data_IF_626742592780
#
_entry.id   IF_626742592780
#
_cell.length_a   1.000
_cell.length_b   1.000
_cell.length_c   1.000
_cell.angle_alpha   90.00
_cell.angle_beta   90.00
_cell.angle_gamma   90.00
#
_symmetry.space_group_name_H-M   'P 1'
#
loop_
_entity.id
_entity.type
_entity.pdbx_description
1 polymer ?
#
# COMPACT_ATOMS: atom_id res chain seq x y z
N UNK A 1 -36.00 -1.47 67.64
CA UNK A 1 -35.08 -0.09 67.63
C UNK A 1 -33.99 -0.71 67.34
N UNK A 2 -33.12 -0.61 66.77
CA UNK A 2 -31.67 -0.20 66.54
C UNK A 2 -31.46 0.43 65.42
N UNK A 3 -30.86 1.88 64.81
CA UNK A 3 -30.56 2.31 63.68
C UNK A 3 -29.21 1.67 63.54
N UNK A 4 -28.72 1.74 62.19
CA UNK A 4 -27.62 2.35 62.14
C UNK A 4 -27.33 3.06 60.50
N UNK A 5 -26.66 3.89 60.31
CA UNK A 5 -26.87 5.16 59.68
C UNK A 5 -25.95 4.62 58.04
N UNK A 6 -26.14 5.29 56.88
CA UNK A 6 -25.59 5.79 56.11
C UNK A 6 -24.15 4.85 55.97
N UNK A 7 -24.00 4.76 54.35
CA UNK A 7 -23.02 4.79 53.59
C UNK A 7 -23.36 4.62 52.45
N UNK A 8 -23.99 5.93 51.14
CA UNK A 8 -24.03 5.29 50.18
C UNK A 8 -23.05 4.84 48.94
N UNK A 9 -22.10 4.06 48.81
CA UNK A 9 -21.75 3.61 47.66
C UNK A 9 -21.64 3.89 46.12
N UNK A 10 -21.68 5.11 45.82
CA UNK A 10 -21.65 5.61 44.14
C UNK A 10 -20.86 4.31 43.38
N UNK A 11 -21.24 2.98 43.49
CA UNK A 11 -20.14 2.74 42.15
C UNK A 11 -20.34 3.37 40.83
N UNK A 12 -19.60 3.92 40.52
CA UNK A 12 -19.19 4.56 39.46
C UNK A 12 -18.88 3.35 37.91
N UNK A 13 -19.79 3.00 37.17
CA UNK A 13 -19.82 2.03 36.31
C UNK A 13 -19.23 2.94 35.30
N UNK A 14 -17.70 2.65 35.36
CA UNK A 14 -16.77 2.93 34.13
C UNK A 14 -17.13 2.16 32.63
N UNK A 15 -18.15 3.12 32.09
CA UNK A 15 -18.20 2.40 30.88
C UNK A 15 -16.70 2.45 30.32
N UNK A 16 -16.12 1.10 29.70
CA UNK A 16 -15.15 1.12 29.34
C UNK A 16 -15.80 0.93 27.97
N UNK A 17 -16.22 2.15 26.89
CA UNK A 17 -16.26 2.20 25.59
C UNK A 17 -14.76 2.13 25.01
N UNK A 18 -14.89 0.77 24.75
CA UNK A 18 -13.42 0.51 23.98
C UNK A 18 -13.41 1.47 22.78
N UNK A 19 -12.71 2.68 22.29
CA UNK A 19 -12.22 3.47 21.66
C UNK A 19 -11.84 2.33 20.38
N UNK A 20 -12.69 2.65 19.17
CA UNK A 20 -11.93 1.45 17.62
C UNK A 20 -10.19 2.56 17.34
N UNK A 21 -9.53 2.15 17.96
CA UNK A 21 -7.96 2.52 17.61
C UNK A 21 -8.29 2.65 15.74
N UNK A 22 -8.57 3.59 15.15
CA UNK A 22 -8.71 3.63 13.68
C UNK A 22 -7.88 5.01 13.53
N UNK A 23 -6.88 5.46 13.76
CA UNK A 23 -6.30 6.91 13.83
C UNK A 23 -5.60 6.25 12.07
N UNK A 24 -6.37 6.90 11.59
CA UNK A 24 -5.93 7.15 9.57
C UNK A 24 -5.62 8.62 9.99
N UNK A 25 -3.97 8.54 9.80
CA UNK A 25 -3.44 9.72 10.02
C UNK A 25 -3.29 9.93 8.16
N UNK A 26 -4.10 10.96 8.11
CA UNK A 26 -4.38 11.45 6.55
C UNK A 26 -3.02 12.63 7.01
N UNK A 27 -1.53 12.35 6.60
CA UNK A 27 -0.71 12.87 6.18
C UNK A 27 -0.99 13.97 4.69
N UNK A 28 -0.98 15.39 5.48
CA UNK A 28 -0.96 16.17 4.12
C UNK A 28 0.71 16.17 3.54
N UNK A 29 0.59 15.88 2.22
CA UNK A 29 2.14 15.57 1.82
C UNK A 29 2.63 16.81 1.86
N UNK A 30 3.34 17.89 2.53
CA UNK A 30 5.00 18.52 2.34
C UNK A 30 6.05 17.48 1.43
N UNK A 31 6.15 18.56 0.27
CA UNK A 31 6.89 17.91 -0.63
C UNK A 31 7.25 15.72 -0.63
N UNK A 32 7.17 15.31 -1.79
CA UNK A 32 7.79 14.45 -2.49
C UNK A 32 8.05 12.64 -1.61
N UNK A 33 7.33 12.05 -1.87
CA UNK A 33 7.54 10.57 -1.66
C UNK A 33 9.19 10.26 -1.35
N UNK A 34 9.78 10.08 -0.34
CA UNK A 34 11.10 9.38 -0.02
C UNK A 34 10.96 7.43 0.22
N UNK A 35 11.56 7.13 -0.87
CA UNK A 35 11.47 5.59 -0.48
C UNK A 35 12.14 5.47 0.87
N UNK A 36 12.42 4.49 1.63
CA UNK A 36 13.40 3.94 2.47
C UNK A 36 14.10 3.30 2.09
N UNK A 37 15.56 3.76 2.85
CA UNK A 37 16.70 3.38 2.17
C UNK A 37 17.07 2.27 2.89
N UNK A 38 18.22 1.61 2.01
CA UNK A 38 18.85 0.52 1.89
C UNK A 38 19.97 0.79 3.37
N UNK A 39 19.54 -0.20 4.13
CA UNK A 39 20.82 -0.69 5.06
C UNK A 39 22.01 -0.50 4.77
N UNK A 40 22.89 -0.06 5.71
CA UNK A 40 24.45 -0.66 5.23
C UNK A 40 23.88 -2.03 5.65
N UNK A 41 25.36 -2.81 4.44
CA UNK A 41 25.78 -3.95 4.36
C UNK A 41 24.49 -5.27 3.70
N UNK A 42 23.10 -4.25 3.46
CA UNK A 42 21.93 -5.07 2.90
C UNK A 42 22.06 -5.30 1.59
N UNK A 43 21.57 -6.33 0.71
CA UNK A 43 21.93 -6.52 -1.04
C UNK A 43 20.13 -5.63 -0.79
N UNK A 44 20.76 -4.87 -1.90
CA UNK A 44 19.20 -4.03 -2.57
C UNK A 44 18.90 -5.17 -4.06
N UNK A 45 17.89 -5.58 -4.07
CA UNK A 45 17.21 -6.78 -4.92
C UNK A 45 16.25 -6.24 -5.84
N UNK A 46 16.16 -4.97 -5.63
CA UNK A 46 14.45 -4.54 -6.38
C UNK A 46 14.55 -4.59 -7.67
N UNK A 47 15.40 -4.55 -8.45
CA UNK A 47 15.78 -4.97 -9.48
C UNK A 47 15.65 -6.36 -10.58
N UNK A 48 15.55 -7.37 -9.01
CA UNK A 48 15.84 -8.43 -9.40
C UNK A 48 14.73 -9.35 -9.54
N UNK A 49 13.96 -9.19 -10.27
CA UNK A 49 11.99 -9.71 -9.94
C UNK A 49 11.96 -10.97 -9.82
N UNK A 50 12.84 -11.77 -10.56
CA UNK A 50 12.64 -13.72 -10.18
C UNK A 50 13.50 -13.49 -8.80
N UNK A 51 13.81 -12.89 -8.12
CA UNK A 51 14.79 -13.22 -6.85
C UNK A 51 13.64 -12.78 -5.98
N UNK A 52 13.38 -11.75 -6.41
CA UNK A 52 12.02 -10.98 -5.54
C UNK A 52 10.61 -11.88 -5.67
N UNK A 53 10.14 -12.59 -6.46
CA UNK A 53 9.29 -13.84 -6.26
C UNK A 53 9.48 -14.89 -5.83
N UNK A 54 10.70 -15.40 -6.17
CA UNK A 54 11.18 -16.38 -4.81
C UNK A 54 11.28 -16.12 -3.68
N UNK A 55 11.80 -15.48 -3.12
CA UNK A 55 11.57 -14.45 -1.47
C UNK A 55 10.39 -14.47 -1.34
N UNK A 56 9.51 -14.24 -2.33
CA UNK A 56 8.09 -13.94 -1.70
C UNK A 56 7.20 -15.15 -1.58
N UNK A 57 7.15 -15.65 -2.37
CA UNK A 57 6.97 -17.02 -2.59
C UNK A 57 7.34 -18.16 -1.00
N UNK A 58 8.90 -18.05 -0.58
CA UNK A 58 9.46 -18.80 0.61
C UNK A 58 9.08 -18.18 1.83
N UNK A 59 8.33 -16.69 1.83
CA UNK A 59 7.75 -16.10 3.03
C UNK A 59 6.57 -15.27 3.02
N UNK A 60 5.77 -16.20 2.09
CA UNK A 60 4.04 -15.80 2.28
C UNK A 60 3.97 -14.91 1.81
N UNK A 61 4.56 -14.03 1.02
CA UNK A 61 4.60 -12.26 0.80
C UNK A 61 4.08 -12.41 -0.73
N UNK A 62 3.24 -13.44 -0.96
CA UNK A 62 2.79 -13.61 -2.64
C UNK A 62 1.82 -12.22 -2.76
N UNK A 63 1.59 -11.62 -3.47
CA UNK A 63 0.56 -10.82 -4.15
C UNK A 63 -0.53 -11.53 -3.92
N UNK A 64 -2.00 -11.19 -3.52
CA UNK A 64 -3.31 -11.71 -3.93
C UNK A 64 -3.00 -12.03 -5.33
N UNK A 65 -4.13 -13.00 -5.98
CA UNK A 65 -4.14 -13.29 -7.01
C UNK A 65 -5.49 -12.24 -7.93
N UNK A 66 -4.97 -11.99 -8.91
CA UNK A 66 -5.99 -11.31 -10.11
C UNK A 66 -7.42 -11.57 -9.75
N UNK A 67 -8.54 -11.20 -10.15
CA UNK A 67 -9.58 -11.74 -10.14
C UNK A 67 -10.75 -11.62 -8.98
N UNK A 68 -9.80 -11.78 -8.30
CA UNK A 68 -10.39 -11.92 -6.78
C UNK A 68 -10.62 -10.59 -6.31
N UNK A 69 -12.11 -9.67 -6.11
CA UNK A 69 -12.05 -8.32 -5.35
C UNK A 69 -11.97 -8.57 -3.84
N UNK A 70 -10.60 -7.87 -3.29
CA UNK A 70 -10.22 -8.14 -2.06
C UNK A 70 -9.90 -7.12 -2.11
N UNK A 71 -10.50 -6.12 -1.25
CA UNK A 71 -10.13 -4.99 -0.55
C UNK A 71 -9.45 -5.07 0.68
N UNK A 72 -8.29 -4.69 1.22
CA UNK A 72 -7.73 -4.83 2.44
C UNK A 72 -6.45 -3.92 2.52
N UNK A 73 -6.93 -2.83 3.90
CA UNK A 73 -6.44 -1.65 4.76
C UNK A 73 -5.26 -1.89 5.31
N UNK A 74 -4.27 -2.42 5.02
CA UNK A 74 -3.64 -3.01 6.39
C UNK A 74 -2.15 -2.91 5.91
N UNK A 75 -1.16 -3.07 6.73
CA UNK A 75 0.44 -2.89 6.52
C UNK A 75 0.72 -4.60 5.85
N UNK A 76 0.05 -5.78 6.74
CA UNK A 76 0.31 -7.00 6.21
C UNK A 76 -0.55 -7.18 4.82
N UNK A 77 -2.06 -7.00 4.89
CA UNK A 77 -3.20 -7.48 3.81
C UNK A 77 -3.52 -6.36 3.19
N UNK A 78 -2.81 -6.71 2.22
CA UNK A 78 -3.03 -5.80 1.11
C UNK A 78 -3.93 -6.84 -0.30
N UNK A 79 -4.98 -6.08 -0.28
CA UNK A 79 -6.16 -6.47 -1.41
C UNK A 79 -5.37 -6.72 -2.79
N UNK A 80 -6.01 -7.09 -3.69
CA UNK A 80 -6.09 -7.14 -5.25
C UNK A 80 -6.45 -5.61 -5.86
N UNK A 81 -7.34 -4.95 -5.08
CA UNK A 81 -8.42 -3.81 -5.10
C UNK A 81 -7.70 -2.83 -4.70
N UNK A 82 -7.48 -1.11 -5.39
CA UNK A 82 -7.52 -0.13 -4.91
C UNK A 82 -8.46 -0.10 -3.33
N UNK A 83 -7.73 0.36 -2.23
CA UNK A 83 -8.31 0.93 -0.90
C UNK A 83 -9.18 2.15 -1.12
N UNK A 84 -9.76 2.30 -0.48
CA UNK A 84 -11.02 3.49 -0.45
C UNK A 84 -11.56 4.30 -1.49
N UNK A 85 -12.72 2.79 -1.92
CA UNK A 85 -13.31 3.38 -3.08
C UNK A 85 -12.99 4.13 -4.34
N UNK A 86 -11.54 3.80 -4.52
CA UNK A 86 -11.12 4.52 -5.57
C UNK A 86 -10.52 3.24 -7.28
N UNK A 87 -11.06 4.32 -8.11
CA UNK A 87 -11.19 3.63 -9.68
C UNK A 87 -9.42 3.19 -9.69
N UNK A 88 -8.53 3.57 -8.93
CA UNK A 88 -7.35 3.13 -8.92
C UNK A 88 -6.34 3.55 -7.65
N UNK A 89 -5.17 2.96 -7.73
CA UNK A 89 -4.22 3.64 -6.58
C UNK A 89 -2.88 2.66 -7.00
N UNK A 90 -2.13 3.44 -6.32
CA UNK A 90 -0.42 2.81 -6.04
C UNK A 90 0.06 2.44 -5.14
N UNK A 91 0.28 1.09 -4.65
CA UNK A 91 0.81 0.24 -3.65
C UNK A 91 2.54 0.72 -3.72
N UNK A 92 3.20 1.29 -2.70
CA UNK A 92 4.24 0.90 -2.54
C UNK A 92 4.61 0.13 -1.54
N UNK A 93 5.81 -1.03 -1.37
CA UNK A 93 5.53 -1.85 -0.16
C UNK A 93 7.55 -1.51 -0.40
N UNK A 94 7.77 -1.91 0.86
CA UNK A 94 9.06 -1.77 1.31
C UNK A 94 9.52 -3.20 2.46
N UNK A 95 10.14 -4.04 1.49
CA UNK A 95 10.18 -5.32 2.72
C UNK A 95 11.90 -5.25 2.36
N UNK A 96 12.12 -5.89 3.70
CA UNK A 96 13.37 -6.69 4.30
C UNK A 96 13.40 -8.05 5.06
N UNK A 97 14.25 -9.02 4.53
CA UNK A 97 14.17 -10.20 5.30
C UNK A 97 15.87 -10.52 5.27
N UNK A 98 16.30 -11.01 6.83
CA UNK A 98 17.67 -11.70 6.97
C UNK A 98 17.22 -13.35 6.86
N UNK A 99 17.95 -13.61 5.84
CA UNK A 99 18.36 -14.75 5.62
C UNK A 99 19.62 -15.41 6.04
N UNK A 100 19.16 -16.60 6.85
CA UNK A 100 20.89 -17.36 7.79
C UNK A 100 21.72 -17.53 6.63
N UNK A 101 23.12 -17.70 6.94
CA UNK A 101 23.78 -17.76 6.41
C UNK A 101 24.28 -19.09 6.36
N UNK A 102 24.79 -19.66 5.26
CA UNK A 102 24.65 -21.29 4.82
C UNK A 102 26.34 -21.19 5.28
N UNK A 103 26.45 -22.33 6.26
CA UNK A 103 27.98 -23.19 6.35
C UNK A 103 28.71 -21.78 7.44
N UNK A 104 28.09 -21.66 8.11
CA UNK A 104 29.13 -20.48 9.21
C UNK A 104 28.75 -19.20 8.83
N UNK A 105 28.49 -19.07 7.63
CA UNK A 105 28.57 -17.60 6.70
C UNK A 105 27.60 -16.61 7.25
N UNK A 106 27.84 -15.15 7.65
CA UNK A 106 27.46 -14.34 8.39
C UNK A 106 25.77 -14.67 7.75
N UNK A 107 24.51 -13.84 8.20
CA UNK A 107 23.08 -13.40 8.15
C UNK A 107 23.16 -12.75 6.87
N UNK A 108 22.54 -12.80 6.07
CA UNK A 108 22.58 -12.15 4.76
C UNK A 108 20.95 -11.38 4.65
N UNK A 109 20.96 -10.27 4.45
CA UNK A 109 19.80 -9.42 4.87
C UNK A 109 19.40 -8.59 2.74
N UNK A 110 18.25 -9.43 2.98
CA UNK A 110 17.82 -8.83 1.24
C UNK A 110 16.45 -7.33 1.60
N UNK A 111 16.87 -6.86 0.71
CA UNK A 111 15.68 -5.61 0.69
C UNK A 111 15.21 -5.43 -0.61
N UNK A 112 14.19 -5.07 -0.50
CA UNK A 112 13.63 -4.48 -1.49
C UNK A 112 12.24 -3.85 -1.71
N UNK A 113 12.05 -2.80 -2.85
CA UNK A 113 10.91 -2.17 -3.04
C UNK A 113 10.26 -2.05 -4.62
N UNK A 114 8.60 -2.75 -3.86
CA UNK A 114 8.11 -2.65 -4.94
C UNK A 114 6.51 -1.43 -5.75
N UNK A 115 6.48 -0.87 -6.44
CA UNK A 115 5.34 -0.44 -7.01
C UNK A 115 4.68 -0.89 -7.67
N UNK A 116 2.93 -1.16 -7.33
CA UNK A 116 2.30 -1.96 -7.52
C UNK A 116 0.91 -0.75 -7.99
N UNK A 117 0.86 -1.24 -9.26
CA UNK A 117 -0.39 -0.36 -10.20
C UNK A 117 -1.61 -1.33 -9.45
N UNK A 118 -3.08 -0.44 -8.71
CA UNK A 118 -3.94 -1.63 -8.53
C UNK A 118 -5.33 -0.51 -9.68
N UNK A 119 -6.21 -1.58 -9.77
CA UNK A 119 -7.21 -0.96 -10.50
C UNK A 119 -8.60 -2.05 -9.98
N UNK A 120 -9.80 -1.01 -9.92
CA UNK A 120 -10.49 -2.01 -9.72
C UNK A 120 -11.56 -0.83 -11.21
N UNK A 121 -12.01 -2.06 -12.16
CA UNK A 121 -12.64 -2.05 -13.65
C UNK A 121 -13.42 -2.74 -13.66
N UNK A 122 -14.79 -2.33 -13.96
CA UNK A 122 -16.13 -3.20 -14.04
C UNK A 122 -16.21 -4.52 -13.21
N UNK A 123 -16.17 -4.17 -11.90
CA UNK A 123 -16.10 -5.21 -10.67
C UNK A 123 -14.96 -6.84 -10.76
N UNK A 124 -13.89 -5.96 -11.50
CA UNK A 124 -12.22 -7.03 -11.32
C UNK A 124 -11.61 -5.81 -10.92
N UNK A 125 -10.79 -6.60 -10.00
CA UNK A 125 -9.14 -5.90 -9.58
C UNK A 125 -8.33 -6.56 -10.65
N UNK A 126 -7.63 -5.84 -10.83
CA UNK A 126 -6.02 -5.72 -11.47
C UNK A 126 -4.77 -5.66 -10.69
N UNK A 127 -3.63 -6.12 -10.83
CA UNK A 127 -2.65 -5.48 -10.19
C UNK A 127 -0.88 -6.01 -10.82
N UNK A 128 -0.21 -4.83 -11.01
CA UNK A 128 0.65 -5.12 -11.92
C UNK A 128 1.55 -4.46 -11.22
N UNK A 129 2.86 -4.78 -11.19
CA UNK A 129 4.15 -4.13 -10.96
C UNK A 129 4.73 -3.22 -11.72
N UNK A 130 4.69 -1.66 -11.42
CA UNK A 130 5.33 -0.88 -12.58
C UNK A 130 6.79 -0.42 -12.13
N UNK A 131 7.38 -0.89 -11.26
CA UNK A 131 8.47 -0.91 -10.93
C UNK A 131 9.06 -0.64 -9.58
N UNK A 132 10.66 -0.23 -9.24
CA UNK A 132 11.20 -0.21 -8.13
C UNK A 132 11.51 1.06 -7.82
N UNK A 133 11.12 2.20 -8.82
CA UNK A 133 11.91 3.56 -8.56
C UNK A 133 10.65 4.47 -8.69
N UNK A 134 9.97 5.30 -7.99
CA UNK A 134 9.07 6.29 -8.12
C UNK A 134 8.03 6.37 -9.09
N UNK A 135 7.07 5.56 -9.28
CA UNK A 135 6.07 5.54 -9.59
C UNK A 135 6.15 4.45 -11.07
N UNK A 136 4.82 4.66 -12.10
CA UNK A 136 5.55 3.85 -13.08
C UNK A 136 3.52 3.85 -13.73
N UNK A 137 3.92 3.02 -15.01
CA UNK A 137 2.75 2.82 -15.84
C UNK A 137 2.06 1.50 -15.88
N UNK A 138 1.16 1.39 -15.98
CA UNK A 138 0.48 -0.07 -16.71
C UNK A 138 -0.60 0.20 -17.75
N UNK A 139 0.04 -0.65 -18.47
CA UNK A 139 -1.02 -0.57 -19.78
C UNK A 139 -1.77 -1.74 -19.86
N UNK A 140 -3.12 -2.10 -19.81
CA UNK A 140 -4.05 -3.24 -19.91
C UNK A 140 -4.97 -2.87 -20.42
N UNK A 141 -6.33 -3.97 -20.67
CA UNK A 141 -7.57 -3.97 -21.15
C UNK A 141 -8.06 -4.54 -20.38
N UNK A 142 -9.39 -3.55 -19.40
CA UNK A 142 -10.40 -4.17 -19.05
C UNK A 142 -11.67 -3.46 -19.60
N UNK A 143 -12.66 -4.68 -19.42
CA UNK A 143 -14.14 -4.65 -20.17
C UNK A 143 -13.37 -4.30 -21.76
N UNK A 144 -12.95 -4.92 -22.09
CA UNK A 144 -12.85 -4.61 -23.66
C UNK A 144 -12.48 -3.22 -24.17
N UNK A 145 -11.73 -2.56 -22.89
CA UNK A 145 -11.50 -1.17 -22.80
C UNK A 145 -10.00 -1.05 -22.85
N UNK A 146 -8.93 -0.93 -24.14
CA UNK A 146 -7.50 -0.30 -23.96
C UNK A 146 -7.20 1.18 -22.85
N UNK A 147 -6.58 0.58 -21.83
CA UNK A 147 -6.47 2.22 -21.00
C UNK A 147 -5.01 1.86 -20.36
N UNK A 148 -4.59 3.16 -20.06
CA UNK A 148 -3.34 3.50 -19.25
C UNK A 148 -3.75 4.08 -17.68
N UNK A 149 -2.56 3.60 -16.81
CA UNK A 149 -2.56 4.28 -15.43
C UNK A 149 -0.83 4.83 -15.48
N UNK A 150 -0.75 5.65 -14.77
CA UNK A 150 0.40 6.29 -14.80
C UNK A 150 0.42 7.04 -13.45
N UNK A 151 1.20 6.47 -12.28
CA UNK A 151 1.45 7.40 -11.01
C UNK A 151 2.78 8.01 -10.70
N UNK A 152 2.93 9.20 -10.56
CA UNK A 152 4.45 9.49 -10.39
C UNK A 152 4.48 10.30 -8.97
N UNK A 153 4.96 9.37 -8.07
CA UNK A 153 5.24 10.19 -6.88
C UNK A 153 6.02 11.42 -6.42
N UNK A 154 7.00 11.03 -7.54
CA UNK A 154 8.04 12.00 -7.34
C UNK A 154 7.29 13.70 -7.40
N UNK A 155 6.36 13.59 -8.02
CA UNK A 155 5.64 14.79 -8.51
C UNK A 155 4.25 14.91 -8.07
N UNK A 156 3.84 14.15 -7.14
CA UNK A 156 2.61 13.70 -6.57
C UNK A 156 1.24 14.15 -7.70
N UNK A 157 1.26 13.21 -8.61
CA UNK A 157 0.19 13.38 -10.02
C UNK A 157 -0.29 11.96 -9.99
N UNK A 158 -0.97 11.46 -10.79
CA UNK A 158 -1.39 10.74 -11.44
C UNK A 158 -2.19 10.96 -12.82
N UNK A 159 -2.25 9.93 -13.62
CA UNK A 159 -3.39 10.22 -14.68
C UNK A 159 -3.97 8.68 -15.33
N UNK A 160 -5.03 8.28 -16.06
CA UNK A 160 -5.19 7.33 -16.85
C UNK A 160 -5.63 7.70 -18.02
N UNK A 161 -5.35 7.15 -18.98
CA UNK A 161 -6.09 7.62 -20.46
C UNK A 161 -7.29 6.43 -20.82
N UNK A 162 -8.04 6.52 -21.68
CA UNK A 162 -8.66 5.82 -22.25
C UNK A 162 -8.18 5.92 -24.00
N UNK A 163 -8.49 4.91 -24.18
CA UNK A 163 -7.24 4.37 -25.21
C UNK A 163 -8.22 4.86 -26.48
N UNK A 164 -9.71 4.13 -26.18
CA UNK A 164 -10.52 4.18 -26.72
C UNK A 164 -11.26 5.44 -27.69
N UNK A 165 -11.09 6.20 -26.34
CA UNK A 165 -12.10 7.54 -26.57
C UNK A 165 -10.84 8.49 -26.75
N UNK A 166 -9.40 8.28 -26.88
CA UNK A 166 -8.45 9.03 -26.93
C UNK A 166 -8.63 10.39 -25.44
N UNK A 167 -8.98 9.86 -24.04
CA UNK A 167 -9.20 10.88 -23.33
C UNK A 167 -8.77 10.15 -21.99
N UNK A 168 -7.76 11.40 -21.75
CA UNK A 168 -7.05 11.43 -20.68
C UNK A 168 -7.66 12.32 -19.69
N UNK A 169 -7.47 11.76 -18.08
CA UNK A 169 -7.89 12.33 -17.12
C UNK A 169 -6.95 12.51 -16.27
N UNK A 170 -6.06 13.70 -15.56
CA UNK A 170 -5.28 13.42 -14.39
C UNK A 170 -5.99 14.26 -13.16
N UNK A 171 -4.99 13.78 -12.16
CA UNK A 171 -5.49 13.53 -11.18
C UNK A 171 -4.33 14.38 -10.24
N UNK A 172 -4.57 14.77 -9.22
CA UNK A 172 -3.32 14.96 -8.18
C UNK A 172 -3.31 13.49 -7.28
N UNK A 173 -2.44 13.34 -6.61
CA UNK A 173 -2.24 12.09 -5.72
C UNK A 173 -2.12 12.16 -3.88
N UNK A 174 -3.10 11.59 -3.35
CA UNK A 174 -2.80 11.68 -1.43
C UNK A 174 -1.69 10.53 -1.66
N UNK A 175 -1.38 10.76 -0.27
CA UNK A 175 -0.33 9.43 0.61
C UNK A 175 -1.21 9.02 1.53
N UNK A 176 -1.53 7.49 1.89
CA UNK A 176 -1.24 7.07 2.95
C UNK A 176 -0.25 6.23 3.68
N UNK A 177 0.35 6.11 4.81
CA UNK A 177 1.16 5.32 5.17
C UNK A 177 0.10 4.50 6.16
N UNK A 178 0.60 3.24 6.21
CA UNK A 178 0.17 1.93 6.90
C UNK A 178 1.10 1.26 7.77
N UNK A 179 2.20 1.72 7.91
CA UNK A 179 3.61 1.61 8.32
C UNK A 179 4.05 0.18 7.84
N UNK A 180 4.47 -0.91 8.74
CA UNK A 180 5.25 -2.28 8.08
C UNK A 180 4.41 -3.35 9.09
N UNK A 181 4.50 -4.71 8.73
CA UNK A 181 4.26 -5.97 9.51
C UNK A 181 5.25 -6.93 9.12
N UNK A 182 6.02 -7.75 9.82
CA UNK A 182 6.95 -8.57 9.79
C UNK A 182 7.65 -8.24 8.95
N UNK A 183 8.06 -9.16 7.25
CA UNK A 183 9.07 -8.82 6.51
C UNK A 183 8.85 -7.16 6.04
N UNK A 184 7.51 -6.77 5.98
CA UNK A 184 7.23 -5.50 4.83
C UNK A 184 7.34 -4.46 6.10
N UNK A 185 8.44 -3.83 5.87
CA UNK A 185 9.15 -2.47 6.91
C UNK A 185 8.01 -1.38 6.50
N UNK A 186 7.65 -1.11 5.47
CA UNK A 186 6.79 0.22 4.49
C UNK A 186 5.61 -0.25 4.08
N UNK A 187 4.77 0.23 4.13
CA UNK A 187 3.50 0.78 3.06
C UNK A 187 2.92 1.76 2.92
N UNK A 188 2.73 2.27 1.54
CA UNK A 188 2.09 3.46 1.55
C UNK A 188 1.00 3.63 0.38
N UNK A 189 0.28 3.97 0.14
CA UNK A 189 -0.56 3.92 -0.28
C UNK A 189 -0.86 5.29 -1.06
N UNK A 190 -0.60 5.38 -2.82
CA UNK A 190 -0.94 6.63 -3.62
C UNK A 190 -2.35 6.54 -4.40
N UNK A 191 -2.70 7.72 -3.93
CA UNK A 191 -4.59 7.76 -4.63
C UNK A 191 -4.95 8.68 -4.95
N UNK A 192 -5.84 8.88 -6.35
CA UNK A 192 -6.25 9.83 -6.58
C UNK A 192 -6.93 11.06 -5.88
N UNK A 193 -6.75 12.09 -5.50
CA UNK A 193 -7.32 13.22 -4.53
C UNK A 193 -7.82 14.37 -5.52
N UNK A 194 -8.87 14.22 -6.55
CA UNK A 194 -9.01 14.92 -7.28
C UNK A 194 -9.09 15.10 -8.63
N UNK A 195 -9.39 15.21 -9.73
CA UNK A 195 -8.82 15.50 -11.12
C UNK A 195 -8.30 17.20 -11.11
N UNK A 196 -7.90 16.99 -11.88
CA UNK A 196 -6.58 18.59 -12.07
C UNK A 196 -6.40 18.42 -13.93
N UNK A 197 -5.90 19.99 -14.33
CA UNK A 197 -5.47 19.99 -15.27
C UNK A 197 -4.48 18.69 -15.66
N UNK A 198 -4.31 18.42 -17.22
CA UNK A 198 -3.47 17.93 -17.58
C UNK A 198 -1.88 18.28 -18.35
N UNK A 199 -1.06 18.62 -17.61
CA UNK A 199 0.38 19.99 -17.58
C UNK A 199 1.58 18.71 -17.79
N UNK A 200 1.03 17.72 -17.99
CA UNK A 200 2.13 16.31 -18.33
C UNK A 200 1.97 15.22 -19.52
#
# INVERSE_FOLDING_TARGET
MVSFKKTLLLAMASSAQSSPVSDKTTVAVAQGFTPHAVPAGAIDISNNIALIDEMKKKHGLEPAKDGQMTVMGGACNQGTCPDFDKAFDMMYTWTQITTPGEGGAPPTTLVWNDFVVRVNDCGKCYSHRVGSTHGGCYDFTACNRPQQICVDDGHNRAHRIWKDKNHKTCYRISQIGYGGCGPVKARVIFRPDGETACNW
#
